data_IF_204281566732
#
_entry.id   IF_204281566732
#
_cell.length_a   1.000
_cell.length_b   1.000
_cell.length_c   1.000
_cell.angle_alpha   90.00
_cell.angle_beta   90.00
_cell.angle_gamma   90.00
#
_symmetry.space_group_name_H-M   'P 1'
#
loop_
_entity.id
_entity.type
_entity.pdbx_description
1 polymer ?
#
# COMPACT_ATOMS: atom_id res chain seq x y z
N UNK A 1 13.11 -7.63 -4.05
CA UNK A 1 12.77 -7.33 -2.92
C UNK A 1 12.13 -8.48 -2.08
N UNK A 2 13.03 -9.15 -1.09
CA UNK A 2 12.71 -9.99 -0.05
C UNK A 2 11.90 -9.45 0.71
N UNK A 3 10.70 -10.28 1.31
CA UNK A 3 9.76 -10.08 2.21
C UNK A 3 10.00 -11.40 3.35
N UNK A 4 10.16 -11.37 4.62
CA UNK A 4 10.05 -12.25 5.62
C UNK A 4 9.11 -12.70 6.08
N UNK A 5 7.79 -13.46 6.38
CA UNK A 5 6.94 -13.59 7.09
C UNK A 5 7.63 -14.08 8.50
N UNK A 6 7.48 -12.93 9.58
CA UNK A 6 8.66 -13.20 10.78
C UNK A 6 7.13 -13.99 11.69
N UNK A 7 5.42 -13.57 11.33
CA UNK A 7 4.26 -13.80 12.48
C UNK A 7 2.78 -13.66 11.75
N UNK A 8 2.21 -14.04 12.95
CA UNK A 8 0.76 -14.00 12.55
C UNK A 8 -0.15 -14.03 13.85
N UNK A 9 -0.62 -12.90 13.84
CA UNK A 9 -1.18 -12.28 14.93
C UNK A 9 -3.12 -13.03 14.65
N UNK A 10 -4.06 -13.59 15.54
CA UNK A 10 -5.11 -13.86 14.56
C UNK A 10 -6.46 -13.33 15.81
N UNK A 11 -7.23 -12.26 15.45
CA UNK A 11 -8.33 -12.22 16.48
C UNK A 11 -9.32 -13.02 16.58
N UNK A 12 -9.98 -12.98 18.15
CA UNK A 12 -10.39 -14.07 18.32
C UNK A 12 -10.42 -15.06 18.60
N UNK A 13 -9.51 -15.80 18.53
CA UNK A 13 -8.63 -17.22 19.35
C UNK A 13 -7.73 -16.86 20.51
N UNK A 14 -7.87 -15.46 21.38
CA UNK A 14 -7.35 -15.27 22.44
C UNK A 14 -7.98 -15.78 23.51
N UNK A 15 -7.97 -15.84 24.81
CA UNK A 15 -8.73 -16.29 25.47
C UNK A 15 -9.92 -15.61 26.42
N UNK A 16 -9.59 -14.26 26.02
CA UNK A 16 -10.32 -13.50 26.17
C UNK A 16 -10.07 -12.18 25.01
N UNK A 17 -11.33 -12.25 24.44
CA UNK A 17 -11.98 -11.01 23.43
C UNK A 17 -11.55 -9.38 23.39
N UNK A 18 -10.91 -9.25 24.25
CA UNK A 18 -10.53 -7.80 24.87
C UNK A 18 -10.01 -7.49 25.89
N UNK A 19 -8.98 -6.46 26.23
CA UNK A 19 -9.23 -5.56 27.46
C UNK A 19 -9.34 -4.15 27.91
N UNK A 20 -9.59 -3.49 28.55
CA UNK A 20 -9.74 -2.39 28.37
C UNK A 20 -7.99 -1.58 28.95
N UNK A 21 -6.94 -0.95 27.88
CA UNK A 21 -6.03 -0.50 28.59
C UNK A 21 -6.30 1.39 29.02
N UNK A 22 -6.01 2.01 30.43
CA UNK A 22 -6.03 3.48 30.16
C UNK A 22 -5.42 3.84 29.27
N UNK A 23 -5.84 5.25 28.24
CA UNK A 23 -5.61 5.72 27.34
C UNK A 23 -6.00 5.64 26.04
N UNK A 24 -5.95 4.11 25.87
CA UNK A 24 -5.59 3.60 24.13
C UNK A 24 -7.43 2.74 24.31
N UNK A 25 -8.25 2.70 25.19
CA UNK A 25 -9.86 2.23 25.56
C UNK A 25 -9.52 1.06 25.65
N UNK A 26 -10.73 0.15 24.50
CA UNK A 26 -10.58 -1.47 24.08
C UNK A 26 -9.50 -1.77 23.11
N UNK A 27 -8.88 -2.46 23.62
CA UNK A 27 -8.02 -3.58 22.62
C UNK A 27 -8.46 -5.24 22.20
N UNK A 28 -8.67 -5.49 21.15
CA UNK A 28 -9.15 -6.59 20.86
C UNK A 28 -7.94 -7.78 21.19
N UNK A 29 -8.64 -8.70 21.34
CA UNK A 29 -7.60 -9.86 21.78
C UNK A 29 -7.42 -10.85 20.54
N UNK A 30 -5.89 -10.76 20.48
CA UNK A 30 -5.31 -11.41 19.29
C UNK A 30 -4.29 -12.75 19.92
N UNK A 31 -4.28 -13.79 19.49
CA UNK A 31 -3.26 -15.06 19.74
C UNK A 31 -2.21 -14.79 18.59
N UNK A 32 -0.89 -15.37 18.94
CA UNK A 32 0.21 -16.00 18.12
C UNK A 32 -0.03 -16.98 17.66
N UNK A 33 -0.69 -17.08 16.19
CA UNK A 33 -0.71 -18.84 15.54
C UNK A 33 0.39 -18.99 15.17
N UNK A 34 1.55 -17.92 14.52
CA UNK A 34 2.72 -18.56 13.84
C UNK A 34 3.30 -17.97 13.90
N UNK A 35 4.77 -18.45 14.10
CA UNK A 35 5.93 -17.07 14.26
C UNK A 35 6.29 -16.48 15.67
N UNK A 36 6.29 -15.38 15.75
CA UNK A 36 6.39 -14.48 16.60
C UNK A 36 6.28 -13.10 16.32
N UNK A 37 5.41 -12.43 16.89
CA UNK A 37 4.96 -10.94 17.45
C UNK A 37 5.95 -10.27 17.96
N UNK A 38 6.72 -9.00 17.49
CA UNK A 38 7.36 -8.17 18.18
C UNK A 38 7.29 -6.84 17.64
N UNK A 39 6.97 -5.92 19.00
CA UNK A 39 6.86 -4.98 18.89
C UNK A 39 7.74 -3.75 18.21
N UNK A 40 6.71 -2.90 17.11
CA UNK A 40 7.85 -2.15 15.74
C UNK A 40 7.42 -3.10 14.67
N UNK A 41 7.49 -4.17 14.59
CA UNK A 41 7.32 -5.36 13.10
C UNK A 41 6.38 -4.37 12.51
N UNK A 42 6.32 -4.47 10.87
CA UNK A 42 5.58 -4.61 9.99
C UNK A 42 4.71 -5.48 9.99
N UNK A 43 3.08 -5.44 9.68
CA UNK A 43 2.01 -6.30 9.49
C UNK A 43 1.17 -5.37 8.52
N UNK A 44 0.20 -6.62 7.71
CA UNK A 44 -1.05 -6.01 6.88
C UNK A 44 -2.00 -6.84 7.74
N UNK A 45 -2.75 -6.05 7.29
CA UNK A 45 -4.25 -6.42 8.14
C UNK A 45 -4.87 -7.65 7.15
N UNK A 46 -5.15 -8.72 7.70
CA UNK A 46 -6.13 -9.56 6.21
C UNK A 46 -7.53 -9.52 7.15
N UNK A 47 -8.62 -9.13 6.38
CA UNK A 47 -9.95 -9.67 6.78
C UNK A 47 -10.20 -10.28 5.60
N UNK A 48 -10.68 -12.00 6.50
CA UNK A 48 -10.84 -12.52 4.76
C UNK A 48 -9.68 -13.10 3.96
N UNK A 49 -9.92 -12.93 2.57
CA UNK A 49 -9.53 -12.74 1.32
C UNK A 49 -8.36 -11.28 1.58
N UNK A 50 -9.06 -10.67 2.22
CA UNK A 50 -8.36 -9.40 1.76
C UNK A 50 -6.97 -8.94 2.26
N UNK A 51 -6.26 -8.06 1.97
CA UNK A 51 -5.74 -7.07 2.82
C UNK A 51 -5.74 -5.47 2.60
N UNK A 52 -6.87 -5.06 4.17
CA UNK A 52 -7.66 -4.13 4.11
C UNK A 52 -6.59 -3.03 4.18
N UNK A 53 -5.25 -3.29 5.02
CA UNK A 53 -4.20 -2.55 5.09
C UNK A 53 -3.17 -3.21 4.84
N UNK A 54 -1.93 -2.66 4.32
CA UNK A 54 -0.43 -2.98 4.57
C UNK A 54 0.26 -1.73 4.97
N UNK A 55 2.20 -2.08 5.75
CA UNK A 55 2.59 -1.11 6.30
C UNK A 55 1.90 -0.81 7.96
N UNK A 56 1.22 -1.34 8.03
CA UNK A 56 0.84 -1.43 9.79
C UNK A 56 2.45 -1.54 10.26
N UNK A 57 2.32 -1.09 11.66
CA UNK A 57 3.20 -1.37 12.35
C UNK A 57 2.46 -2.09 13.44
N UNK A 58 2.98 -2.68 14.52
CA UNK A 58 2.56 -3.44 15.85
C UNK A 58 3.02 -2.25 16.47
N UNK A 59 2.25 -0.50 17.26
CA UNK A 59 2.85 0.61 18.03
C UNK A 59 2.95 -0.13 18.98
N UNK A 60 2.08 -0.43 19.91
CA UNK A 60 1.48 -0.96 21.16
C UNK A 60 1.64 -2.51 21.36
N UNK A 61 2.15 -3.20 22.15
CA UNK A 61 1.83 -4.58 22.53
C UNK A 61 1.58 -4.85 24.36
N UNK A 62 0.67 -5.28 24.85
CA UNK A 62 0.41 -5.30 25.93
C UNK A 62 0.11 -7.38 26.35
N UNK A 63 0.52 -7.74 27.46
CA UNK A 63 -0.06 -8.98 28.06
C UNK A 63 -0.83 -8.83 29.15
N UNK A 64 -1.95 -9.84 29.49
CA UNK A 64 -2.07 -10.08 30.75
C UNK A 64 -1.25 -11.12 31.08
N UNK A 65 -1.50 -10.11 32.44
CA UNK A 65 -0.40 -10.97 34.16
C UNK A 65 -1.50 -12.51 34.23
N UNK A 66 -1.36 -13.18 34.44
CA UNK A 66 -1.61 -14.94 34.76
C UNK A 66 -2.39 -14.84 35.55
N UNK A 67 -2.65 -13.60 36.58
CA UNK A 67 -3.56 -14.06 38.07
C UNK A 67 -4.14 -12.60 38.10
N UNK A 68 -4.12 -12.01 37.40
CA UNK A 68 -4.13 -10.27 37.41
C UNK A 68 -5.15 -9.86 36.12
N UNK A 69 -5.96 -8.81 36.10
CA UNK A 69 -6.66 -7.88 34.98
C UNK A 69 -5.67 -7.21 34.86
N UNK A 70 -4.61 -6.72 35.40
CA UNK A 70 -3.64 -5.82 34.93
C UNK A 70 -2.44 -6.36 33.72
N UNK A 71 -2.52 -5.43 32.84
CA UNK A 71 -2.09 -5.43 31.30
C UNK A 71 -0.53 -5.04 32.00
N UNK A 72 0.36 -5.65 31.18
CA UNK A 72 2.13 -4.97 30.68
C UNK A 72 2.07 -4.90 29.49
N UNK A 73 3.16 -3.91 29.21
CA UNK A 73 4.13 -3.66 27.90
C UNK A 73 4.99 -4.98 27.69
N UNK A 74 4.74 -5.35 26.26
CA UNK A 74 5.43 -6.61 26.12
C UNK A 74 5.90 -6.35 24.68
N UNK A 75 7.28 -6.55 24.65
CA UNK A 75 8.47 -6.21 23.51
C UNK A 75 7.90 -7.20 22.24
N UNK A 76 7.92 -8.48 22.89
CA UNK A 76 7.97 -10.04 21.66
C UNK A 76 6.64 -10.68 22.32
N UNK A 77 6.26 -11.67 21.46
CA UNK A 77 5.41 -12.86 21.99
C UNK A 77 5.33 -13.85 21.01
N UNK A 78 5.67 -14.75 21.50
CA UNK A 78 5.83 -16.34 20.63
C UNK A 78 4.73 -16.98 20.36
N UNK A 79 4.62 -17.84 19.74
CA UNK A 79 3.55 -18.83 19.44
C UNK A 79 2.75 -19.54 20.55
N UNK A 80 1.23 -19.25 20.13
CA UNK A 80 0.39 -19.37 21.06
C UNK A 80 0.20 -18.66 22.90
N UNK A 81 0.97 -17.52 22.59
CA UNK A 81 0.51 -16.48 23.36
C UNK A 81 -0.55 -15.27 22.78
N UNK A 82 -1.41 -14.84 23.96
CA UNK A 82 -2.60 -13.93 23.85
C UNK A 82 -2.28 -12.43 24.09
N UNK A 83 -2.20 -11.72 23.34
CA UNK A 83 -1.64 -10.18 22.80
C UNK A 83 -2.62 -9.46 22.86
N UNK A 84 -2.51 -7.92 23.41
CA UNK A 84 -3.56 -7.06 22.88
C UNK A 84 -2.71 -6.12 21.87
N UNK A 85 -3.31 -5.90 20.71
CA UNK A 85 -2.19 -4.60 19.82
C UNK A 85 -2.42 -3.14 19.63
N UNK A 86 -1.91 -2.30 19.17
CA UNK A 86 -2.48 -1.07 18.91
C UNK A 86 -1.55 -1.14 17.44
N UNK A 87 -2.26 -1.32 16.10
CA UNK A 87 -1.29 -0.49 15.22
C UNK A 87 -1.73 0.55 14.24
N UNK A 88 -2.79 1.44 14.90
CA UNK A 88 -3.18 2.81 14.35
C UNK A 88 -4.44 2.33 13.39
N UNK A 89 -5.32 1.14 13.44
CA UNK A 89 -6.45 0.86 13.70
C UNK A 89 -7.55 0.06 14.61
N UNK A 90 -8.69 0.89 14.59
CA UNK A 90 -9.52 0.93 15.90
C UNK A 90 -10.85 -0.19 15.30
N UNK A 91 -11.15 -0.64 14.05
CA UNK A 91 -11.65 -1.63 13.88
C UNK A 91 -11.46 -2.92 13.69
N UNK A 92 -10.62 -3.18 14.19
CA UNK A 92 -9.86 -4.97 14.35
C UNK A 92 -10.82 -6.25 15.16
N UNK A 93 -11.31 -6.54 14.69
CA UNK A 93 -12.54 -7.85 15.46
C UNK A 93 -12.17 -8.99 14.87
N UNK A 94 -12.59 -9.57 15.44
CA UNK A 94 -12.86 -11.40 14.86
C UNK A 94 -12.64 -11.43 13.71
N UNK A 95 -11.96 -12.69 13.95
CA UNK A 95 -11.59 -13.26 12.29
C UNK A 95 -11.02 -12.25 11.48
N UNK A 96 -10.21 -11.02 11.63
CA UNK A 96 -9.30 -10.55 11.29
C UNK A 96 -7.58 -11.05 11.78
N UNK A 97 -6.83 -10.92 11.03
CA UNK A 97 -5.61 -11.35 11.15
C UNK A 97 -4.26 -10.45 10.88
N UNK A 98 -3.32 -10.11 11.61
CA UNK A 98 -2.17 -9.09 11.38
C UNK A 98 -1.27 -10.56 10.51
N UNK A 99 -0.97 -10.44 9.56
CA UNK A 99 0.67 -10.94 9.05
C UNK A 99 1.44 -10.06 8.93
N UNK A 100 2.58 -10.66 9.82
CA UNK A 100 3.99 -10.02 10.52
C UNK A 100 4.87 -10.09 9.71
N UNK A 101 5.90 -9.16 9.19
CA UNK A 101 7.01 -9.51 7.99
C UNK A 101 8.01 -8.37 8.56
N UNK A 102 9.08 -8.67 7.83
CA UNK A 102 9.97 -8.11 7.46
C UNK A 102 10.89 -7.63 6.46
N UNK A 103 11.14 -6.69 6.10
CA UNK A 103 12.04 -6.31 4.52
C UNK A 103 12.49 -5.69 4.32
N UNK A 104 14.01 -5.08 3.77
CA UNK A 104 14.33 -4.29 3.52
C UNK A 104 13.57 -3.04 2.23
N UNK A 105 12.41 -3.47 2.51
CA UNK A 105 11.29 -2.54 1.10
C UNK A 105 11.92 -1.19 1.36
N UNK A 106 11.65 -0.25 0.00
CA UNK A 106 11.39 0.95 0.24
C UNK A 106 9.80 0.78 0.41
N UNK A 107 10.03 2.33 1.45
CA UNK A 107 8.87 2.67 2.16
C UNK A 107 8.03 3.38 1.63
N UNK A 108 6.75 3.71 2.07
CA UNK A 108 5.60 4.13 1.38
C UNK A 108 5.67 5.40 1.20
N UNK A 109 4.77 5.72 0.05
CA UNK A 109 5.20 7.39 -0.68
C UNK A 109 5.08 8.76 0.68
N UNK A 110 6.45 9.06 0.64
CA UNK A 110 5.92 10.60 1.28
C UNK A 110 6.48 11.55 1.02
N UNK A 111 6.63 11.66 -0.52
CA UNK A 111 6.16 12.83 -1.08
C UNK A 111 5.49 14.13 -1.05
N UNK A 112 4.54 13.42 -0.54
CA UNK A 112 3.06 14.56 -0.77
C UNK A 112 2.12 14.55 0.94
N UNK A 113 2.76 15.30 1.62
CA UNK A 113 1.92 15.06 3.19
C UNK A 113 0.14 16.10 2.93
N UNK A 114 -0.32 15.11 3.55
CA UNK A 114 -1.93 15.73 3.84
C UNK A 114 -2.08 16.52 4.74
N UNK A 115 -0.84 16.67 5.81
CA UNK A 115 -0.81 17.50 7.43
C UNK A 115 0.69 17.56 7.57
N UNK A 116 0.44 18.75 8.33
CA UNK A 116 1.48 18.94 8.41
C UNK A 116 1.75 19.45 10.62
N UNK A 117 2.39 19.09 11.28
CA UNK A 117 1.82 19.46 12.92
C UNK A 117 3.18 20.11 13.14
N UNK A 118 3.26 20.92 14.41
CA UNK A 118 4.58 21.79 14.94
C UNK A 118 4.45 20.75 16.45
N UNK A 119 5.43 19.90 16.34
CA UNK A 119 5.72 19.21 17.77
C UNK A 119 6.39 20.66 18.82
N UNK A 120 5.33 20.71 20.10
CA UNK A 120 5.63 21.25 21.38
C UNK A 120 6.53 20.52 22.08
N UNK A 121 5.83 19.71 22.45
CA UNK A 121 6.12 19.27 23.94
C UNK A 121 6.30 17.23 23.36
N UNK A 122 7.62 16.77 23.32
CA UNK A 122 7.58 15.26 23.71
C UNK A 122 7.67 14.71 24.77
N UNK A 123 6.83 13.48 25.08
CA UNK A 123 6.85 12.86 25.86
C UNK A 123 7.03 11.04 25.82
N UNK A 124 7.37 10.57 26.85
CA UNK A 124 7.51 9.21 26.55
C UNK A 124 6.71 8.35 27.64
N UNK A 125 5.79 7.46 27.77
CA UNK A 125 5.20 6.45 28.54
C UNK A 125 5.59 4.81 28.40
N UNK A 126 6.00 4.08 29.34
CA UNK A 126 6.27 3.12 29.31
C UNK A 126 4.89 1.93 28.34
N UNK A 127 3.94 2.21 28.70
CA UNK A 127 2.91 1.45 27.75
C UNK A 127 2.88 1.71 26.71
N UNK A 128 2.77 2.88 26.11
CA UNK A 128 2.62 4.10 25.45
C UNK A 128 3.48 4.37 24.32
N UNK A 129 4.74 4.34 24.49
CA UNK A 129 5.61 4.32 23.59
C UNK A 129 6.17 6.12 23.82
N UNK A 130 6.63 6.76 22.50
CA UNK A 130 6.59 8.39 22.33
C UNK A 130 4.87 8.76 22.51
N UNK A 131 4.74 9.56 22.82
CA UNK A 131 3.78 10.75 22.28
C UNK A 131 4.11 11.85 22.46
N UNK A 132 3.45 12.65 21.70
CA UNK A 132 3.90 14.76 21.62
C UNK A 132 2.73 14.95 21.25
N UNK A 133 2.58 16.39 22.14
CA UNK A 133 2.00 17.47 21.86
C UNK A 133 2.14 18.14 20.30
N UNK A 134 1.03 18.80 19.66
CA UNK A 134 1.03 19.17 18.70
C UNK A 134 0.47 20.07 18.75
N UNK A 135 0.75 20.86 17.62
CA UNK A 135 -0.08 21.90 17.02
C UNK A 135 -0.11 21.96 15.20
N UNK A 136 -1.40 21.37 15.06
CA UNK A 136 -1.78 21.28 13.51
C UNK A 136 -1.38 22.69 12.83
N UNK A 137 -0.29 22.77 11.49
CA UNK A 137 -0.24 24.07 10.84
C UNK A 137 -1.14 23.61 9.77
N UNK A 138 -0.82 22.76 8.95
CA UNK A 138 -1.50 22.98 8.04
C UNK A 138 -2.32 21.55 7.63
N UNK A 139 -3.54 21.11 6.95
CA UNK A 139 -4.49 19.72 6.60
C UNK A 139 -4.86 19.41 8.18
N UNK A 140 -5.25 17.76 7.89
CA UNK A 140 -5.80 17.59 8.90
C UNK A 140 -5.25 16.47 9.56
N UNK A 141 -4.86 16.27 10.70
CA UNK A 141 -4.03 15.12 11.21
C UNK A 141 -5.16 14.14 11.52
N UNK A 142 -4.74 13.02 11.25
CA UNK A 142 -5.93 11.75 11.42
C UNK A 142 -5.21 10.53 12.34
N UNK A 143 -6.40 10.20 13.14
CA UNK A 143 -6.15 8.34 13.72
C UNK A 143 -5.72 7.72 12.64
N UNK A 144 -4.53 7.27 12.79
CA UNK A 144 -4.30 5.84 11.92
C UNK A 144 -3.29 6.33 10.91
N UNK A 145 -3.36 7.25 11.04
CA UNK A 145 -2.45 8.16 9.66
C UNK A 145 -0.95 7.88 9.80
N UNK A 146 -0.16 7.74 8.30
CA UNK A 146 0.88 7.70 8.41
C UNK A 146 1.41 8.51 8.20
N UNK A 147 2.76 8.91 9.04
CA UNK A 147 3.36 10.01 9.63
C UNK A 147 5.00 9.64 9.71
N UNK A 148 5.94 10.86 9.72
CA UNK A 148 6.90 10.82 9.62
C UNK A 148 7.65 12.21 10.20
N UNK A 149 8.75 11.94 11.18
CA UNK A 149 9.31 13.49 11.95
C UNK A 149 10.49 14.13 10.93
N UNK A 150 10.66 15.29 11.07
CA UNK A 150 11.18 15.87 10.02
C UNK A 150 13.47 15.70 10.80
N UNK A 151 13.39 15.22 11.75
CA UNK A 151 14.80 14.79 12.06
C UNK A 151 14.98 13.23 12.20
N UNK A 152 14.77 12.66 11.56
CA UNK A 152 14.51 11.00 11.43
C UNK A 152 14.01 10.16 12.00
N UNK A 153 13.96 8.98 12.07
CA UNK A 153 12.86 8.00 12.39
C UNK A 153 12.47 7.51 10.87
N UNK A 154 11.68 6.14 10.62
CA UNK A 154 10.97 5.64 9.67
C UNK A 154 10.04 6.43 9.93
N UNK A 155 9.13 5.88 8.64
CA UNK A 155 7.20 5.91 8.52
C UNK A 155 6.59 5.15 9.56
N UNK A 156 6.11 6.03 10.35
CA UNK A 156 4.92 5.38 11.48
C UNK A 156 3.74 6.15 11.69
N UNK A 157 2.96 5.41 12.04
CA UNK A 157 1.43 5.61 12.37
C UNK A 157 0.91 6.18 13.82
N UNK A 158 0.06 7.00 13.49
CA UNK A 158 -0.71 7.77 14.47
C UNK A 158 -1.36 6.56 15.30
N UNK A 159 -1.12 5.73 16.76
CA UNK A 159 -2.06 5.54 17.12
C UNK A 159 -3.39 5.81 18.08
N UNK A 160 -3.31 7.02 18.34
CA UNK A 160 -3.94 7.16 19.01
C UNK A 160 -3.95 9.06 19.01
N UNK A 161 -5.17 9.86 19.11
CA UNK A 161 -5.29 11.03 19.07
C UNK A 161 -6.33 11.83 19.60
N UNK A 162 -5.72 12.54 20.63
CA UNK A 162 -6.47 13.61 21.35
C UNK A 162 -6.25 14.80 21.32
N UNK A 163 -7.99 15.24 21.78
CA UNK A 163 -7.95 16.64 21.73
C UNK A 163 -8.04 17.08 23.09
N UNK A 164 -8.46 18.53 23.52
CA UNK A 164 -8.77 18.75 24.45
C UNK A 164 -9.96 18.24 25.55
N UNK A 165 -10.76 17.56 25.02
CA UNK A 165 -12.16 16.79 25.25
C UNK A 165 -11.77 15.96 25.50
N UNK A 166 -10.56 15.05 24.77
CA UNK A 166 -10.39 13.55 25.02
C UNK A 166 -10.53 13.35 23.52
N UNK A 167 -10.65 11.60 23.12
CA UNK A 167 -10.45 11.03 22.03
C UNK A 167 -10.63 11.36 20.91
N UNK A 168 -10.24 12.08 19.99
CA UNK A 168 -11.08 12.35 18.48
C UNK A 168 -10.54 11.58 17.26
N UNK A 169 -10.93 11.22 16.18
CA UNK A 169 -10.78 11.10 15.17
C UNK A 169 -10.11 11.69 14.60
N UNK A 170 -10.00 13.02 14.48
CA UNK A 170 -8.87 14.11 13.39
C UNK A 170 -8.85 15.54 14.24
N UNK A 171 -7.69 16.22 14.22
CA UNK A 171 -7.42 17.45 14.24
C UNK A 171 -6.92 18.24 13.16
N UNK A 172 -7.95 19.59 13.27
CA UNK A 172 -7.83 20.35 12.39
C UNK A 172 -7.19 21.29 11.99
N UNK A 173 -6.07 22.12 11.18
CA UNK A 173 -5.06 22.98 11.38
C UNK A 173 -5.75 24.23 12.49
N UNK A 174 -4.87 24.63 12.90
CA UNK A 174 -4.70 25.85 14.16
C UNK A 174 -5.54 24.67 15.23
N UNK A 175 -5.56 23.62 15.49
CA UNK A 175 -5.90 22.79 16.93
C UNK A 175 -4.70 21.82 17.22
N UNK A 176 -4.88 22.05 18.81
CA UNK A 176 -3.59 21.38 19.58
C UNK A 176 -4.02 20.22 20.29
N UNK A 177 -3.31 19.11 20.11
CA UNK A 177 -3.40 17.73 20.18
C UNK A 177 -2.30 16.97 21.06
N UNK A 178 -2.78 15.84 21.73
CA UNK A 178 -1.74 14.95 21.92
C UNK A 178 -1.72 13.90 21.07
N UNK A 179 -1.07 13.17 20.12
CA UNK A 179 -0.40 12.02 19.08
C UNK A 179 0.23 11.40 20.01
N UNK A 180 -0.20 9.81 19.98
CA UNK A 180 0.23 8.71 20.45
C UNK A 180 1.32 7.96 19.00
N UNK A 181 2.17 8.16 18.91
CA UNK A 181 3.04 7.87 18.05
C UNK A 181 3.83 6.07 18.38
N UNK A 182 3.67 5.88 19.51
CA UNK A 182 4.44 4.54 19.74
C UNK A 182 5.61 3.97 19.54
N UNK A 183 5.89 3.34 19.80
CA UNK A 183 7.62 2.59 20.38
C UNK A 183 8.08 2.33 18.30
N UNK A 184 7.62 3.59 17.72
CA UNK A 184 7.20 3.26 16.53
C UNK A 184 9.11 4.38 15.92
N UNK A 185 9.33 5.10 16.90
CA UNK A 185 10.10 5.94 16.89
C UNK A 185 11.77 5.38 17.08
N UNK A 186 12.44 5.54 16.03
CA UNK A 186 14.22 4.97 15.78
C UNK A 186 14.70 6.05 16.88
N UNK A 187 14.37 7.58 16.98
CA UNK A 187 14.60 8.60 17.90
C UNK A 187 13.74 9.03 18.39
N UNK A 188 14.40 9.81 20.02
CA UNK A 188 12.80 10.35 20.54
C UNK A 188 12.84 11.67 19.61
N UNK A 189 11.49 12.13 19.69
CA UNK A 189 10.32 13.24 19.02
C UNK A 189 11.35 14.61 19.88
N UNK A 190 11.98 15.37 18.90
CA UNK A 190 12.06 16.57 19.40
C UNK A 190 11.27 17.91 19.43
N UNK A 191 11.17 18.78 20.98
CA UNK A 191 10.16 20.17 19.84
C UNK A 191 10.85 21.06 19.10
N UNK A 192 9.32 21.45 18.29
CA UNK A 192 9.87 21.98 17.41
C UNK A 192 10.47 21.43 16.08
N UNK A 193 10.17 19.79 15.99
CA UNK A 193 10.27 19.24 15.03
C UNK A 193 8.40 18.71 14.07
N UNK A 194 8.78 19.09 12.93
CA UNK A 194 7.13 18.80 12.29
C UNK A 194 7.13 17.88 12.32
N UNK A 195 6.06 17.25 12.10
CA UNK A 195 5.53 15.68 12.20
C UNK A 195 4.64 15.96 10.99
N UNK A 196 4.60 15.49 9.43
CA UNK A 196 4.36 15.15 8.43
C UNK A 196 2.75 14.12 8.53
N UNK A 197 2.27 14.36 8.06
CA UNK A 197 1.02 12.89 8.07
C UNK A 197 1.04 12.96 6.38
N UNK A 198 0.30 11.79 6.00
CA UNK A 198 0.71 11.29 4.27
C UNK A 198 -0.83 10.16 4.08
N UNK A 199 -1.49 10.17 3.24
CA UNK A 199 -2.95 9.44 2.36
C UNK A 199 -2.48 8.40 3.04
N UNK A 200 -3.56 7.27 3.71
CA UNK A 200 -3.56 6.30 3.90
C UNK A 200 -4.40 5.61 2.75
N UNK A 201 -4.11 4.81 1.49
CA UNK A 201 -5.64 4.26 0.91
C UNK A 201 -6.05 3.40 1.59
N UNK A 202 -7.47 3.31 1.23
CA UNK A 202 -8.53 2.65 1.62
C UNK A 202 -8.50 0.90 2.14
N UNK A 203 -7.73 0.25 1.02
CA UNK A 203 -7.13 -0.63 0.99
C UNK A 203 -5.84 -0.45 0.04
N UNK A 204 -5.10 -1.60 -0.01
CA UNK A 204 -3.40 -1.78 -0.62
C UNK A 204 -3.79 -2.83 -1.08
N UNK A 205 -4.38 -4.19 -1.05
CA UNK A 205 -4.72 -5.03 -2.28
C UNK A 205 -5.80 -5.70 -1.81
N UNK A 206 -6.48 -6.66 -2.78
CA UNK A 206 -7.59 -7.68 -2.73
C UNK A 206 -6.62 -8.52 -3.65
N UNK A 207 -6.62 -9.74 -2.50
CA UNK A 207 -6.41 -11.02 -2.90
C UNK A 207 -7.13 -12.06 -3.74
N UNK A 208 -6.81 -12.21 -5.07
CA UNK A 208 -8.05 -12.99 -5.75
C UNK A 208 -7.52 -14.30 -5.43
N UNK A 209 -6.43 -15.00 -4.65
CA UNK A 209 -6.62 -16.52 -4.62
C UNK A 209 -5.05 -17.21 -4.57
N UNK A 210 -4.69 -18.14 -4.09
CA UNK A 210 -3.52 -19.03 -3.68
C UNK A 210 -3.16 -19.82 -4.40
N UNK A 211 -2.63 -20.49 -5.41
CA UNK A 211 -2.17 -21.73 -5.96
C UNK A 211 -0.60 -22.27 -5.89
N UNK A 212 0.20 -23.58 -5.42
CA UNK A 212 0.91 -24.10 -5.32
C UNK A 212 1.60 -24.45 -6.57
N UNK A 213 3.08 -24.40 -6.89
CA UNK A 213 3.87 -24.76 -7.99
C UNK A 213 3.69 -25.98 -8.12
N UNK A 214 3.23 -26.82 -8.93
CA UNK A 214 3.67 -28.67 -8.77
C UNK A 214 4.71 -28.99 -9.80
N UNK A 215 4.76 -28.06 -10.84
CA UNK A 215 5.89 -28.26 -11.71
C UNK A 215 6.05 -26.88 -12.83
N UNK A 216 7.34 -26.78 -13.45
CA UNK A 216 7.88 -25.73 -13.87
C UNK A 216 8.61 -26.18 -15.22
N UNK A 217 8.28 -25.26 -16.46
CA UNK A 217 8.90 -25.39 -17.66
C UNK A 217 9.40 -24.62 -18.20
N UNK A 218 11.00 -23.81 -18.30
CA UNK A 218 11.50 -23.00 -19.03
C UNK A 218 10.92 -22.88 -20.52
N UNK A 219 10.56 -21.42 -21.30
CA UNK A 219 10.06 -21.42 -22.43
C UNK A 219 11.01 -20.93 -23.19
N UNK A 220 12.70 -20.55 -22.64
CA UNK A 220 13.51 -20.13 -23.40
C UNK A 220 13.66 -18.44 -23.71
N UNK A 221 12.88 -17.94 -23.12
CA UNK A 221 12.72 -16.23 -23.70
C UNK A 221 12.97 -15.69 -21.81
N UNK A 222 13.59 -16.39 -20.62
CA UNK A 222 13.16 -16.03 -19.85
C UNK A 222 11.79 -15.92 -18.59
N UNK A 223 11.31 -16.44 -19.36
CA UNK A 223 9.46 -16.59 -18.67
C UNK A 223 9.50 -18.29 -19.04
N UNK A 224 8.61 -18.39 -17.83
CA UNK A 224 8.45 -19.83 -17.07
C UNK A 224 6.85 -20.16 -16.95
N UNK A 225 6.27 -21.50 -17.41
CA UNK A 225 4.98 -21.90 -17.42
C UNK A 225 5.24 -22.82 -16.64
N UNK A 226 4.10 -22.53 -15.28
CA UNK A 226 3.83 -23.39 -14.02
C UNK A 226 2.91 -24.16 -14.19
N UNK A 227 2.58 -25.23 -13.91
CA UNK A 227 1.51 -26.29 -13.53
C UNK A 227 1.15 -26.00 -11.84
N UNK A 228 -0.09 -25.49 -12.13
CA UNK A 228 -0.16 -25.03 -10.40
C UNK A 228 -1.85 -25.84 -9.95
N UNK A 229 -1.71 -26.10 -8.72
CA UNK A 229 -2.94 -26.92 -8.10
C UNK A 229 -3.22 -25.95 -6.85
N UNK A 230 -4.68 -25.23 -6.74
CA UNK A 230 -5.26 -24.77 -5.65
C UNK A 230 -5.70 -25.43 -4.63
N UNK A 231 -5.32 -25.10 -3.87
CA UNK A 231 -5.22 -26.06 -2.05
C UNK A 231 -6.80 -26.33 -2.03
N UNK A 232 -7.12 -27.34 -1.88
CA UNK A 232 -8.91 -27.87 -1.18
C UNK A 232 -9.24 -26.92 -0.14
N UNK A 233 -10.78 -26.22 -0.31
CA UNK A 233 -11.20 -25.34 0.30
C UNK A 233 -10.61 -23.99 -0.06
N UNK A 234 -9.71 -23.46 -0.69
CA UNK A 234 -9.31 -22.38 -0.84
C UNK A 234 -10.25 -21.91 -2.22
N UNK A 235 -10.77 -20.70 -2.53
CA UNK A 235 -10.56 -20.20 -4.31
C UNK A 235 -9.36 -19.58 -4.99
N UNK A 236 -9.66 -20.04 -5.82
CA UNK A 236 -8.36 -18.97 -7.36
C UNK A 236 -8.86 -18.22 -7.88
N UNK A 237 -8.67 -16.69 -8.18
CA UNK A 237 -8.88 -16.30 -9.30
C UNK A 237 -7.93 -15.63 -9.55
N UNK A 238 -7.06 -16.63 -10.76
CA UNK A 238 -6.32 -15.71 -11.74
C UNK A 238 -6.64 -15.11 -13.16
N UNK A 239 -6.21 -14.06 -13.76
CA UNK A 239 -6.42 -13.02 -14.72
C UNK A 239 -5.25 -13.09 -15.42
N UNK A 240 -5.05 -13.17 -16.68
CA UNK A 240 -4.22 -12.27 -17.20
C UNK A 240 -4.01 -11.06 -17.18
N UNK A 241 -2.72 -10.64 -16.86
CA UNK A 241 -2.63 -9.57 -16.21
C UNK A 241 -2.67 -8.85 -14.76
N UNK A 242 -3.44 -9.72 -13.79
CA UNK A 242 -3.10 -9.35 -12.49
C UNK A 242 -1.80 -9.70 -11.79
N UNK A 243 -1.37 -9.05 -11.09
CA UNK A 243 0.12 -9.22 -10.32
C UNK A 243 -0.23 -10.43 -9.41
N UNK A 244 0.98 -10.89 -9.17
CA UNK A 244 0.92 -12.20 -8.55
C UNK A 244 2.37 -11.98 -7.85
N UNK A 245 2.88 -12.52 -6.54
CA UNK A 245 3.73 -13.07 -5.31
C UNK A 245 4.34 -14.07 -4.99
N UNK A 246 5.17 -13.88 -5.24
CA UNK A 246 6.24 -15.91 -5.27
C UNK A 246 6.36 -16.21 -3.51
N UNK A 247 5.62 -16.93 -2.68
CA UNK A 247 6.00 -17.44 -1.65
C UNK A 247 6.78 -18.49 -1.41
N UNK A 248 7.65 -18.36 -1.08
CA UNK A 248 9.11 -19.36 -0.78
C UNK A 248 8.33 -20.36 0.54
N UNK A 249 8.26 -21.12 1.06
CA UNK A 249 7.95 -21.95 2.02
C UNK A 249 9.56 -22.37 2.52
N UNK A 250 10.12 -21.71 4.10
CA UNK A 250 10.85 -21.83 4.60
C UNK A 250 10.52 -22.96 5.56
N UNK A 251 10.22 -24.60 5.35
CA UNK A 251 10.27 -25.55 6.16
C UNK A 251 9.40 -26.61 5.65
N UNK A 252 9.05 -27.99 6.59
CA UNK A 252 8.30 -28.58 6.42
C UNK A 252 7.26 -28.99 6.31
N UNK A 253 6.32 -27.89 7.43
CA UNK A 253 5.55 -27.68 7.91
C UNK A 253 4.23 -26.39 7.68
N UNK A 254 2.95 -26.53 7.40
CA UNK A 254 2.76 -25.49 6.78
C UNK A 254 1.77 -24.24 7.82
N UNK A 255 2.91 -24.69 8.96
CA UNK A 255 2.81 -23.11 10.26
C UNK A 255 4.09 -22.34 9.88
N UNK A 256 5.12 -22.78 9.00
CA UNK A 256 6.65 -22.51 8.51
C UNK A 256 6.72 -20.97 8.18
N UNK A 257 7.62 -20.19 8.03
CA UNK A 257 8.21 -18.63 7.72
C UNK A 257 7.79 -18.88 5.89
N UNK A 258 7.34 -18.13 5.57
CA UNK A 258 7.46 -18.02 3.92
C UNK A 258 7.93 -16.74 3.43
N UNK A 259 9.44 -16.74 2.47
CA UNK A 259 10.12 -15.51 2.19
C UNK A 259 9.03 -15.57 0.73
N UNK A 260 8.82 -14.08 0.57
CA UNK A 260 7.96 -13.65 -1.04
C UNK A 260 9.47 -13.53 -1.77
N UNK A 261 9.62 -13.86 -2.76
CA UNK A 261 10.98 -13.95 -3.07
C UNK A 261 11.22 -13.03 -4.55
N UNK A 262 9.59 -13.15 -4.74
CA UNK A 262 9.04 -11.93 -6.12
C UNK A 262 8.02 -11.63 -5.86
N UNK A 263 7.34 -9.89 -6.28
CA UNK A 263 6.29 -9.51 -5.89
C UNK A 263 5.97 -8.86 -7.38
N UNK A 264 4.45 -8.24 -7.18
CA UNK A 264 4.51 -7.74 -9.11
C UNK A 264 4.44 -8.29 -9.88
N UNK A 265 4.83 -9.44 -10.00
CA UNK A 265 4.83 -10.43 -11.30
C UNK A 265 3.45 -10.40 -12.43
N UNK A 266 3.62 -9.49 -13.02
CA UNK A 266 2.15 -9.55 -14.10
C UNK A 266 2.02 -11.41 -14.80
N UNK A 267 0.78 -11.76 -14.54
CA UNK A 267 0.73 -13.19 -15.01
C UNK A 267 0.28 -12.75 -17.00
N UNK A 268 1.58 -13.17 -17.59
CA UNK A 268 1.46 -13.18 -18.72
C UNK A 268 0.87 -14.31 -19.54
N UNK A 269 0.17 -15.44 -19.01
CA UNK A 269 -0.82 -16.31 -19.40
C UNK A 269 -1.40 -17.17 -18.95
N UNK A 270 -2.65 -17.78 -18.86
CA UNK A 270 -3.13 -18.98 -18.08
C UNK A 270 -3.46 -19.94 -19.12
N UNK A 271 -3.39 -20.88 -18.80
CA UNK A 271 -3.85 -22.35 -19.69
C UNK A 271 -4.47 -23.53 -18.75
N UNK A 272 -5.78 -23.84 -19.38
CA UNK A 272 -6.29 -25.15 -18.67
C UNK A 272 -6.49 -26.17 -19.54
N UNK A 273 -6.27 -27.10 -19.09
CA UNK A 273 -6.23 -28.54 -19.99
C UNK A 273 -5.73 -28.20 -21.56
N UNK A 274 -4.43 -27.45 -21.45
CA UNK A 274 -3.81 -27.13 -23.05
C UNK A 274 -4.42 -26.15 -23.55
N UNK A 275 -5.68 -25.69 -23.06
CA UNK A 275 -6.07 -24.53 -23.81
C UNK A 275 -5.59 -23.08 -23.18
N UNK A 276 -5.52 -22.22 -24.10
CA UNK A 276 -5.40 -20.76 -23.14
C UNK A 276 -6.48 -20.02 -22.71
N UNK A 277 -6.34 -19.20 -21.70
CA UNK A 277 -7.76 -18.98 -20.92
C UNK A 277 -7.74 -17.48 -20.26
N UNK A 278 -8.51 -16.59 -20.29
CA UNK A 278 -8.05 -14.98 -20.05
C UNK A 278 -8.02 -15.18 -18.90
N UNK A 279 -9.30 -16.53 -18.04
CA UNK A 279 -9.00 -16.22 -16.27
C UNK A 279 -9.13 -17.81 -15.85
N UNK A 280 -8.97 -17.84 -14.75
CA UNK A 280 -9.03 -19.48 -14.13
C UNK A 280 -9.83 -19.14 -13.41
N UNK A 281 -10.79 -19.37 -12.66
CA UNK A 281 -11.34 -19.38 -11.59
C UNK A 281 -12.00 -20.93 -11.02
N UNK A 282 -11.88 -21.14 -9.48
CA UNK A 282 -12.40 -21.87 -8.72
C UNK A 282 -11.49 -23.68 -9.84
N UNK A 283 -10.80 -23.50 -11.09
CA UNK A 283 -10.31 -24.52 -11.24
C UNK A 283 -9.18 -24.76 -10.53
N UNK A 284 -9.03 -26.46 -9.97
CA UNK A 284 -7.97 -26.96 -9.15
C UNK A 284 -6.83 -27.25 -9.27
N UNK A 285 -6.60 -27.32 -11.11
CA UNK A 285 -5.19 -27.89 -11.64
C UNK A 285 -5.44 -26.52 -12.65
N UNK A 286 -4.28 -25.88 -12.90
CA UNK A 286 -4.21 -24.59 -14.54
C UNK A 286 -2.28 -24.47 -14.52
N UNK A 287 -1.99 -24.17 -15.31
CA UNK A 287 -0.87 -23.59 -15.99
C UNK A 287 -1.05 -21.87 -15.91
N UNK A 288 0.22 -21.39 -15.39
CA UNK A 288 0.24 -20.23 -15.66
C UNK A 288 2.19 -19.31 -16.06
N UNK A 289 1.72 -18.66 -17.09
CA UNK A 289 2.80 -18.16 -17.63
C UNK A 289 3.51 -17.02 -16.58
N UNK A 290 4.80 -16.62 -16.10
CA UNK A 290 5.33 -15.58 -15.58
C UNK A 290 6.18 -15.61 -15.73
N UNK A 291 6.53 -14.23 -15.77
CA UNK A 291 7.87 -12.95 -16.19
C UNK A 291 9.17 -13.36 -15.42
N UNK A 292 9.29 -14.57 -14.52
CA UNK A 292 10.63 -14.86 -13.74
C UNK A 292 11.07 -15.97 -13.65
N UNK A 293 12.58 -16.51 -13.74
CA UNK A 293 13.52 -17.44 -14.18
C UNK A 293 13.16 -18.26 -12.91
N UNK A 294 13.21 -17.29 -11.35
CA UNK A 294 13.49 -18.19 -10.08
C UNK A 294 11.76 -18.80 -9.27
N UNK A 295 10.96 -19.46 -10.59
CA UNK A 295 10.27 -20.06 -9.68
C UNK A 295 10.39 -21.39 -9.87
N UNK A 296 9.78 -21.89 -8.46
CA UNK A 296 10.67 -23.48 -8.27
C UNK A 296 9.23 -24.11 -7.61
N UNK A 297 9.21 -25.68 -7.81
CA UNK A 297 8.07 -26.46 -7.34
C UNK A 297 8.62 -26.08 -5.83
N UNK A 298 6.90 -25.95 -5.57
CA UNK A 298 6.24 -25.69 -3.70
C UNK A 298 6.41 -24.68 -3.76
N UNK A 299 6.97 -23.65 -4.55
CA UNK A 299 6.27 -22.16 -4.15
C UNK A 299 4.66 -22.03 -4.46
N UNK A 300 4.48 -20.90 -3.63
CA UNK A 300 2.98 -20.38 -3.42
C UNK A 300 2.85 -19.32 -4.40
N UNK A 301 2.16 -19.16 -5.12
CA UNK A 301 1.73 -18.13 -6.02
C UNK A 301 0.48 -17.59 -5.34
N UNK A 302 0.22 -16.14 -5.10
CA UNK A 302 -0.44 -15.30 -4.65
C UNK A 302 -0.90 -14.20 -5.52
N UNK A 303 -2.31 -14.21 -5.94
CA UNK A 303 -2.66 -13.36 -7.09
C UNK A 303 -3.37 -12.03 -6.14
N UNK A 304 -3.16 -10.93 -6.65
CA UNK A 304 -3.60 -9.75 -6.25
C UNK A 304 -3.67 -8.90 -7.15
N UNK A 305 -5.00 -8.20 -7.09
CA UNK A 305 -5.13 -6.48 -7.47
C UNK A 305 -4.53 -5.85 -6.61
N UNK A 306 -3.52 -4.61 -6.76
CA UNK A 306 -3.15 -3.18 -6.19
C UNK A 306 -4.49 -2.47 -6.34
N UNK A 307 -5.25 -2.18 -5.49
CA UNK A 307 -5.92 -0.64 -6.47
C UNK A 307 -5.26 0.27 -7.33
N UNK A 308 -6.38 0.13 -8.53
CA UNK A 308 -5.77 1.29 -9.24
C UNK A 308 -5.93 2.60 -8.98
N UNK A 309 -4.41 3.02 -8.48
CA UNK A 309 -3.79 4.13 -8.22
C UNK A 309 -4.79 5.11 -8.92
N UNK A 310 -6.18 6.17 -8.11
CA UNK A 310 -6.81 6.70 -8.83
C UNK A 310 -6.41 7.09 -10.16
N UNK A 311 -7.20 7.32 -11.59
CA UNK A 311 -6.30 7.50 -12.32
C UNK A 311 -6.04 9.07 -12.36
N UNK A 312 -4.56 9.06 -12.64
CA UNK A 312 -4.35 10.19 -12.54
C UNK A 312 -5.30 11.47 -13.55
N UNK A 313 -5.48 12.68 -12.97
CA UNK A 313 -6.57 12.96 -14.15
C UNK A 313 -5.78 13.66 -14.77
N UNK A 314 -5.75 13.54 -16.42
CA UNK A 314 -5.20 13.75 -17.20
C UNK A 314 -5.39 14.93 -17.80
N UNK A 315 -3.96 15.85 -17.85
CA UNK A 315 -4.26 16.88 -18.24
C UNK A 315 -4.94 17.31 -19.87
N UNK A 316 -5.69 17.62 -20.23
CA UNK A 316 -6.13 17.66 -21.63
C UNK A 316 -5.94 19.29 -22.14
N UNK A 317 -4.66 18.98 -22.74
CA UNK A 317 -3.74 19.94 -23.47
C UNK A 317 -4.75 20.90 -24.40
N UNK A 318 -6.14 20.55 -24.91
CA UNK A 318 -6.86 21.77 -25.41
C UNK A 318 -7.42 22.22 -24.60
N UNK A 319 -7.58 22.18 -22.97
CA UNK A 319 -8.62 23.18 -22.32
C UNK A 319 -8.06 22.75 -21.10
N UNK A 320 -6.88 23.02 -20.60
CA UNK A 320 -6.00 23.28 -19.56
C UNK A 320 -5.13 24.37 -19.42
N UNK A 321 -5.49 25.06 -18.42
CA UNK A 321 -4.80 26.48 -18.20
C UNK A 321 -3.24 26.43 -18.42
N UNK A 322 -2.60 27.63 -18.09
CA UNK A 322 -1.16 27.66 -18.37
C UNK A 322 -0.59 26.66 -16.99
N UNK A 323 -1.20 27.18 -15.78
CA UNK A 323 -0.70 26.66 -14.49
C UNK A 323 -1.14 24.95 -14.41
N UNK A 324 -1.72 24.72 -15.17
CA UNK A 324 -2.06 23.16 -15.24
C UNK A 324 -0.91 22.55 -16.45
N UNK A 325 -0.66 23.36 -17.42
CA UNK A 325 0.27 23.04 -18.20
C UNK A 325 1.74 22.67 -17.95
N UNK A 326 1.96 23.66 -17.05
CA UNK A 326 3.08 24.10 -16.17
C UNK A 326 3.28 22.91 -15.13
N UNK A 327 2.27 22.07 -15.09
CA UNK A 327 2.76 21.14 -13.84
C UNK A 327 3.34 19.97 -14.82
N UNK A 328 2.87 19.73 -16.43
CA UNK A 328 3.63 18.30 -16.87
C UNK A 328 4.93 18.61 -17.29
N UNK A 329 5.63 16.88 -17.35
CA UNK A 329 6.75 16.93 -17.05
C UNK A 329 7.49 17.49 -18.52
N UNK A 330 8.38 18.28 -18.82
CA UNK A 330 9.31 19.07 -19.47
C UNK A 330 8.58 20.23 -20.32
N UNK A 331 7.43 20.85 -19.20
CA UNK A 331 6.77 21.84 -19.97
C UNK A 331 7.68 23.15 -18.77
N UNK A 332 8.48 23.79 -19.18
CA UNK A 332 8.88 25.24 -18.85
C UNK A 332 7.75 26.00 -19.21
N UNK A 333 8.49 27.17 -18.74
CA UNK A 333 7.05 28.73 -18.22
C UNK A 333 7.29 28.96 -20.22
N UNK A 334 8.44 29.12 -20.85
CA UNK A 334 8.39 29.47 -22.36
C UNK A 334 7.48 28.35 -23.27
N UNK A 335 7.81 27.22 -22.96
CA UNK A 335 7.24 26.18 -23.48
C UNK A 335 5.50 26.00 -23.35
N UNK A 336 4.93 26.21 -22.37
CA UNK A 336 3.84 26.42 -21.83
C UNK A 336 3.22 27.64 -22.33
N UNK A 337 3.60 28.92 -22.77
CA UNK A 337 3.51 30.15 -23.98
C UNK A 337 3.44 29.83 -24.91
N UNK A 338 4.67 29.32 -25.86
CA UNK A 338 4.24 28.38 -26.94
C UNK A 338 3.30 27.44 -27.21
N UNK A 339 2.74 26.70 -26.17
CA UNK A 339 1.78 25.46 -26.09
C UNK A 339 0.17 26.41 -26.31
N UNK A 340 -0.04 27.60 -25.25
CA UNK A 340 -1.02 28.38 -25.63
C UNK A 340 -1.43 29.12 -27.09
N UNK A 341 -0.07 29.32 -27.23
CA UNK A 341 -0.06 30.41 -28.58
C UNK A 341 -0.91 29.39 -29.85
N UNK A 342 0.07 28.31 -29.97
CA UNK A 342 -0.41 27.36 -30.90
C UNK A 342 -1.70 26.89 -30.40
N UNK A 343 -1.99 26.10 -29.72
CA UNK A 343 -3.50 25.88 -29.72
C UNK A 343 -4.36 27.19 -30.50
N UNK A 344 -4.34 28.13 -29.76
CA UNK A 344 -5.16 29.48 -29.93
C UNK A 344 -4.81 29.64 -31.83
N UNK A 345 -3.96 29.22 -32.14
CA UNK A 345 -3.28 29.72 -34.03
C UNK A 345 -4.05 28.06 -34.45
N UNK A 346 -4.12 26.60 -34.20
CA UNK A 346 -4.36 26.21 -34.71
C UNK A 346 -5.71 25.30 -34.23
N UNK A 347 -6.39 25.78 -33.44
CA UNK A 347 -7.41 25.20 -33.02
C UNK A 347 -7.95 24.14 -32.01
N UNK A 348 -6.52 23.74 -31.79
CA UNK A 348 -5.90 22.80 -30.62
C UNK A 348 -5.32 21.62 -31.53
N UNK A 349 -4.74 20.26 -30.71
CA UNK A 349 -3.96 19.42 -31.07
C UNK A 349 -4.79 18.28 -30.95
N UNK A 350 -4.59 17.74 -32.13
CA UNK A 350 -5.06 15.95 -32.33
C UNK A 350 -4.95 15.25 -31.52
N UNK A 351 -3.74 15.01 -30.87
CA UNK A 351 -2.98 14.05 -30.08
C UNK A 351 -2.03 14.79 -29.26
N UNK A 352 -1.71 13.74 -27.83
CA UNK A 352 -0.39 14.33 -27.32
C UNK A 352 0.80 14.37 -28.17
N UNK A 353 0.80 13.59 -29.16
CA UNK A 353 2.36 13.56 -29.87
C UNK A 353 2.13 14.37 -30.69
N UNK A 354 1.19 14.76 -31.45
CA UNK A 354 1.49 16.16 -31.83
C UNK A 354 1.65 17.60 -31.06
N UNK A 355 1.15 17.75 -30.12
CA UNK A 355 1.59 18.88 -28.97
C UNK A 355 2.67 18.21 -28.51
N UNK A 356 3.14 17.27 -28.21
CA UNK A 356 4.83 17.10 -27.54
C UNK A 356 5.68 17.54 -28.84
N UNK A 357 5.37 17.41 -30.02
CA UNK A 357 5.94 18.01 -31.06
C UNK A 357 6.21 19.35 -31.56
N UNK A 358 5.17 19.58 -31.34
CA UNK A 358 5.07 21.22 -31.56
C UNK A 358 5.43 21.99 -30.46
N UNK A 359 5.43 21.21 -29.28
CA UNK A 359 6.49 22.82 -28.00
C UNK A 359 7.86 21.81 -28.33
N UNK A 360 8.27 21.05 -29.22
CA UNK A 360 9.70 20.36 -28.94
C UNK A 360 10.37 19.82 -28.40
N UNK A 361 9.28 18.82 -27.84
CA UNK A 361 9.56 17.69 -27.11
C UNK A 361 10.17 16.37 -27.91
N UNK A 362 11.52 15.97 -27.13
CA UNK A 362 12.02 15.11 -27.31
C UNK A 362 11.23 13.56 -27.48
N UNK A 363 11.77 12.30 -28.43
CA UNK A 363 10.57 11.35 -28.40
C UNK A 363 10.37 10.93 -26.98
N UNK A 364 11.51 10.73 -26.10
CA UNK A 364 11.14 10.03 -24.34
C UNK A 364 10.69 11.09 -23.73
N UNK A 365 10.65 12.27 -23.76
CA UNK A 365 9.84 13.07 -23.53
C UNK A 365 8.26 12.51 -23.31
N UNK A 366 8.18 12.83 -24.74
CA UNK A 366 6.64 12.55 -25.39
C UNK A 366 5.73 11.27 -24.52
N UNK A 367 6.98 10.18 -24.56
CA UNK A 367 6.72 8.50 -23.82
C UNK A 367 6.23 9.66 -22.11
N UNK A 368 6.76 9.73 -21.89
CA UNK A 368 6.43 10.78 -20.48
C UNK A 368 5.50 11.38 -20.39
N UNK A 369 4.87 12.16 -21.28
CA UNK A 369 3.73 12.91 -21.49
C UNK A 369 2.57 11.99 -21.87
N UNK A 370 2.66 11.02 -22.16
CA UNK A 370 1.42 10.25 -22.40
C UNK A 370 0.21 9.44 -21.26
N UNK A 371 1.61 9.37 -19.95
CA UNK A 371 0.72 8.91 -19.16
C UNK A 371 0.30 10.16 -18.10
N UNK A 372 0.53 11.33 -18.32
CA UNK A 372 -0.28 12.78 -17.68
C UNK A 372 -1.13 13.72 -18.11
N UNK A 373 -1.60 13.49 -19.66
CA UNK A 373 -2.00 14.55 -20.57
C UNK A 373 -2.91 13.87 -21.72
N UNK A 374 -3.85 14.41 -22.25
CA UNK A 374 -4.77 14.22 -22.95
C UNK A 374 -4.96 15.10 -24.24
N UNK A 375 -5.86 14.73 -25.07
CA UNK A 375 -6.40 15.52 -26.27
C UNK A 375 -7.75 15.45 -26.28
N UNK A 376 -8.43 16.15 -25.91
CA UNK A 376 -9.85 16.75 -25.94
C UNK A 376 -9.88 16.59 -27.55
N UNK A 377 -11.75 16.40 -28.28
CA UNK A 377 -11.87 16.46 -29.57
C UNK A 377 -11.31 17.58 -30.19
N UNK A 378 -10.99 18.35 -30.76
CA UNK A 378 -11.03 19.32 -31.33
C UNK A 378 -11.86 19.44 -32.68
N UNK A 379 -12.55 20.43 -32.75
CA UNK A 379 -13.50 20.16 -33.75
C UNK A 379 -12.73 21.17 -35.00
N UNK A 380 -12.58 20.17 -35.64
CA UNK A 380 -11.54 20.66 -37.13
C UNK A 380 -12.50 21.78 -38.25
N UNK A 381 -12.78 22.72 -38.57
CA UNK A 381 -13.33 23.17 -39.32
C UNK A 381 -12.97 22.29 -40.74
N UNK A 382 -14.43 21.93 -41.02
CA UNK A 382 -14.37 20.84 -42.35
C UNK A 382 -13.28 21.92 -43.84
N UNK A 383 -11.92 21.45 -43.96
CA UNK A 383 -11.48 21.87 -45.00
C UNK A 383 -12.00 20.77 -46.09
N UNK A 384 -12.96 21.51 -46.80
CA UNK A 384 -13.75 21.57 -48.31
C UNK A 384 -12.76 20.62 -49.09
N UNK A 385 -12.52 19.67 -49.16
CA UNK A 385 -11.82 18.88 -50.10
C UNK A 385 -12.29 18.64 -51.51
N UNK A 386 -12.96 19.73 -52.59
CA UNK A 386 -13.78 19.76 -53.44
C UNK A 386 -12.61 18.56 -54.36
N UNK A 387 -13.37 17.04 -54.32
CA UNK A 387 -12.97 16.52 -55.15
C UNK A 387 -13.04 16.59 -56.59
N UNK A 388 -11.64 16.68 -57.10
CA UNK A 388 -11.81 16.81 -58.16
C UNK A 388 -11.77 16.08 -59.23
N UNK A 389 -12.75 15.42 -59.98
CA UNK A 389 -13.02 14.45 -61.10
C UNK A 389 -11.68 14.33 -62.03
N UNK A 390 -11.00 13.67 -62.32
CA UNK A 390 -10.39 12.80 -63.46
C UNK A 390 -10.09 11.66 -63.31
#
# INVERSE_FOLDING_TARGET
MTETRVGLIEFGKAIHDSVTVPGLGELPGGQVSAGRAVRGARARLLRGDRIVEDNLRIGIMVRKKYFSSSVEPATEAGFLKDVYVVVGRRDLGKGDALELYADEAVGPDLSRPDAVASVEAPGFDQLTGFHVQVLVRDGVLRFGALCSLSHGGGPMRVLGLFGPAGPVAELPTGQRGTVLLGFQCDAPPAAGAALRAFPSPDFVEERHGTAVVHGVSALGNGSLVAAVEVPDGRSAAFTVGVSVRVLRPIGTTFNERSTVVASGLPVLSLARDGVAVPSSAGARVFTVGLGTADLRQNDVLEAYAAPLAPPVPLVDVNAASGDELGRLPGLSPARVATALELRQRQGGFPDVEAFGVAIGLQPHEIVRLRGRATAGRVTLPETGVRQLDI
#
